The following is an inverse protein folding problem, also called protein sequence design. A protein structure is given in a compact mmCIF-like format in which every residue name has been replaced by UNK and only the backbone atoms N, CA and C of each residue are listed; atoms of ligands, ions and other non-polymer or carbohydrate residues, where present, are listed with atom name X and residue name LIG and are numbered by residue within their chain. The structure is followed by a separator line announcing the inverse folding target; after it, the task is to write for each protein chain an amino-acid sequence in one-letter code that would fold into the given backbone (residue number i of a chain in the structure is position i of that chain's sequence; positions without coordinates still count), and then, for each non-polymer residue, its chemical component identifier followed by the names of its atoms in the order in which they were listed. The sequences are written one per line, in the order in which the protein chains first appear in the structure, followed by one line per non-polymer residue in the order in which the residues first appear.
data_IF_749709844580
#
_entry.id   IF_749709844580
#
_cell.length_a   1.000
_cell.length_b   1.000
_cell.length_c   1.000
_cell.angle_alpha   90.00
_cell.angle_beta   90.00
_cell.angle_gamma   90.00
#
_symmetry.space_group_name_H-M   'P 1'
#
loop_
_entity.id
_entity.type
_entity.pdbx_description
1 polymer ?
#
# COMPACT_ATOMS: atom_id res chain seq x y z
N UNK A 1 16.15 20.93 16.40
CA UNK A 1 16.79 21.85 15.21
C UNK A 1 15.36 21.67 14.80
N UNK A 2 14.89 21.98 13.65
CA UNK A 2 13.79 21.67 12.78
C UNK A 2 14.24 21.51 11.45
N UNK A 3 14.10 20.33 10.78
CA UNK A 3 14.24 20.24 9.23
C UNK A 3 13.30 19.97 8.35
N UNK A 4 12.71 20.48 7.18
CA UNK A 4 11.90 20.35 6.43
C UNK A 4 11.71 18.43 6.26
N UNK A 5 10.69 18.09 6.49
CA UNK A 5 10.10 16.44 5.84
C UNK A 5 10.10 17.04 4.37
N UNK A 6 10.65 15.38 3.90
CA UNK A 6 11.05 15.65 2.71
C UNK A 6 10.76 14.00 2.06
N UNK A 7 9.42 13.46 1.59
CA UNK A 7 8.73 12.04 1.22
C UNK A 7 9.78 11.14 -0.07
N UNK A 8 9.75 9.87 0.12
CA UNK A 8 10.10 9.28 -0.64
C UNK A 8 10.02 9.59 -2.23
N UNK A 9 11.04 9.37 -3.02
CA UNK A 9 11.22 10.10 -4.35
C UNK A 9 11.44 11.22 -4.71
N UNK A 10 11.23 12.14 -3.39
CA UNK A 10 11.05 13.44 -3.81
C UNK A 10 12.42 13.93 -3.82
N UNK A 11 12.85 14.62 -4.41
CA UNK A 11 14.14 15.70 -4.30
C UNK A 11 13.73 17.25 -3.37
N UNK A 12 15.40 17.08 -2.95
CA UNK A 12 15.55 18.24 -2.18
C UNK A 12 16.52 18.16 -0.79
N UNK A 13 16.28 17.01 -0.12
CA UNK A 13 17.15 16.30 0.87
C UNK A 13 18.70 16.69 0.97
N UNK A 14 19.26 17.22 2.22
CA UNK A 14 20.47 17.27 2.38
C UNK A 14 21.14 16.47 3.32
N UNK A 15 19.89 15.65 4.77
CA UNK A 15 20.30 15.08 5.62
C UNK A 15 19.53 13.93 5.50
N UNK A 16 19.94 12.73 6.04
CA UNK A 16 18.62 11.49 5.90
C UNK A 16 17.51 11.48 6.88
N UNK A 17 17.85 12.59 8.35
CA UNK A 17 16.97 12.87 9.08
C UNK A 17 15.36 13.80 8.40
N UNK A 18 15.59 14.18 7.20
CA UNK A 18 14.48 14.95 6.35
C UNK A 18 14.02 14.24 6.06
N UNK A 19 14.63 12.42 5.57
CA UNK A 19 13.70 11.52 4.85
C UNK A 19 13.07 10.42 5.67
N UNK A 20 14.06 10.26 7.06
CA UNK A 20 13.49 9.11 8.18
C UNK A 20 12.58 9.20 8.87
N UNK A 21 12.29 11.38 8.83
CA UNK A 21 10.93 11.33 9.88
C UNK A 21 10.15 11.34 8.66
N UNK A 22 9.93 10.82 7.76
CA UNK A 22 8.68 10.37 6.70
C UNK A 22 8.40 9.04 6.65
N UNK A 23 9.63 8.43 6.28
CA UNK A 23 9.59 6.98 6.11
C UNK A 23 10.83 6.33 6.60
N UNK A 24 10.46 5.32 7.50
CA UNK A 24 11.65 4.60 8.69
C UNK A 24 12.59 3.84 7.36
N UNK A 25 13.77 4.44 7.59
CA UNK A 25 15.05 3.64 7.00
C UNK A 25 15.16 4.16 5.99
N UNK A 26 14.24 5.52 5.30
CA UNK A 26 14.53 6.27 4.24
C UNK A 26 15.33 6.99 4.26
N UNK A 27 16.53 7.51 3.55
CA UNK A 27 17.54 8.10 3.01
C UNK A 27 18.14 9.33 1.95
N UNK A 28 19.21 10.27 2.01
CA UNK A 28 19.15 11.15 1.24
C UNK A 28 19.88 10.85 0.39
N UNK A 29 19.65 10.59 -1.04
CA UNK A 29 20.38 10.07 -2.08
C UNK A 29 20.94 11.45 -2.38
N UNK A 30 22.18 11.12 -2.56
CA UNK A 30 23.18 12.60 -3.13
C UNK A 30 23.99 12.36 -4.47
N UNK A 31 23.83 11.16 -5.05
CA UNK A 31 24.83 11.01 -6.04
C UNK A 31 24.11 11.36 -7.22
N UNK A 32 22.97 12.05 -7.23
CA UNK A 32 22.69 12.27 -8.50
C UNK A 32 22.50 14.41 -8.27
N UNK A 33 23.61 14.76 -7.79
CA UNK A 33 23.95 15.81 -7.23
C UNK A 33 22.72 16.69 -6.55
N UNK A 34 21.53 16.34 -6.52
CA UNK A 34 20.44 16.67 -6.04
C UNK A 34 20.02 15.58 -4.89
N UNK A 35 20.16 15.82 -3.82
CA UNK A 35 19.58 15.15 -2.48
C UNK A 35 18.07 14.44 -3.34
N UNK A 36 18.41 12.52 -3.43
CA UNK A 36 16.99 12.86 -2.83
C UNK A 36 16.78 11.59 -1.92
N UNK A 37 15.41 11.69 -1.57
CA UNK A 37 15.04 10.56 -0.32
C UNK A 37 14.42 9.41 -1.17
N UNK A 38 15.21 8.49 -0.54
CA UNK A 38 15.12 6.76 -1.25
C UNK A 38 14.74 6.29 0.02
N UNK A 39 13.86 4.96 -0.48
CA UNK A 39 13.41 4.19 0.48
C UNK A 39 14.99 3.37 0.56
N UNK A 40 14.83 2.81 1.94
CA UNK A 40 16.07 1.59 2.18
C UNK A 40 16.39 0.56 1.72
N UNK A 41 17.22 -0.65 2.02
CA UNK A 41 17.58 -1.78 1.21
C UNK A 41 16.26 -2.58 1.46
N UNK A 42 16.15 -2.93 0.52
CA UNK A 42 15.11 -3.89 -0.28
C UNK A 42 13.59 -3.34 0.13
N UNK A 43 14.01 -1.93 -0.34
CA UNK A 43 12.27 -1.59 0.00
C UNK A 43 12.60 -0.84 -1.70
N UNK A 44 10.88 -0.62 -2.45
CA UNK A 44 10.65 0.23 -3.33
C UNK A 44 9.64 1.18 -3.14
N UNK A 45 9.76 2.28 -3.35
CA UNK A 45 9.13 3.56 -3.62
C UNK A 45 8.21 3.18 -4.62
N UNK A 46 6.26 3.53 -4.14
CA UNK A 46 5.13 3.39 -4.48
C UNK A 46 4.54 5.06 -4.44
N UNK A 47 3.97 5.56 -5.44
CA UNK A 47 2.99 6.56 -5.73
C UNK A 47 1.59 6.74 -4.93
N UNK A 48 1.43 7.14 -3.93
CA UNK A 48 -0.32 7.53 -3.72
C UNK A 48 -0.61 8.30 -3.87
N UNK A 49 -2.29 8.66 -3.28
CA UNK A 49 -2.88 9.71 -3.19
C UNK A 49 -2.81 10.72 -2.15
N UNK A 50 -2.02 9.93 -0.99
CA UNK A 50 -1.71 11.07 -0.34
C UNK A 50 -0.22 10.80 0.17
N UNK A 51 0.60 10.76 -0.81
CA UNK A 51 2.24 10.78 -0.67
C UNK A 51 2.38 9.69 -1.53
N UNK A 52 3.85 9.74 -1.03
CA UNK A 52 4.90 8.22 -1.81
C UNK A 52 5.18 7.46 -0.79
N UNK A 53 4.96 6.36 -0.54
CA UNK A 53 4.83 5.31 0.65
C UNK A 53 6.52 4.01 -0.01
N UNK A 54 7.46 3.77 1.06
CA UNK A 54 8.23 2.13 0.83
C UNK A 54 7.54 1.06 0.93
N UNK A 55 7.52 0.36 0.15
CA UNK A 55 7.44 -1.39 0.01
C UNK A 55 8.36 -2.14 0.74
N UNK A 56 8.19 -3.03 1.30
CA UNK A 56 9.27 -4.24 1.34
C UNK A 56 9.19 -4.95 0.21
N UNK A 57 10.11 -5.70 -0.66
CA UNK A 57 10.26 -6.46 -1.56
C UNK A 57 10.37 -7.70 -1.55
N UNK A 58 10.61 -7.91 -0.09
CA UNK A 58 11.00 -9.49 -0.24
C UNK A 58 10.39 -9.76 1.37
N UNK A 59 9.70 -10.73 2.19
CA UNK A 59 9.14 -11.64 3.25
C UNK A 59 10.46 -11.80 4.30
N UNK A 60 9.84 -12.13 5.29
CA UNK A 60 10.36 -12.02 6.13
C UNK A 60 11.57 -14.02 5.83
N UNK A 61 11.42 -14.49 4.84
CA UNK A 61 11.48 -15.87 4.64
C UNK A 61 13.48 -15.31 3.03
N UNK A 62 13.08 -14.34 2.71
CA UNK A 62 13.51 -13.47 1.52
C UNK A 62 12.76 -13.33 0.24
N UNK A 63 11.79 -14.27 0.33
CA UNK A 63 11.01 -14.38 -0.99
C UNK A 63 10.50 -13.03 -1.77
N UNK A 64 10.60 -12.95 -2.75
CA UNK A 64 10.31 -11.92 -3.68
C UNK A 64 8.42 -11.39 -3.61
N UNK A 65 8.10 -10.65 -2.58
CA UNK A 65 6.75 -10.12 -2.28
C UNK A 65 6.28 -9.65 -3.57
N UNK A 66 5.03 -10.19 -4.43
CA UNK A 66 4.13 -9.46 -5.62
C UNK A 66 3.16 -8.26 -5.53
N UNK A 67 2.69 -7.98 -3.96
CA UNK A 67 1.45 -7.46 -3.76
C UNK A 67 2.00 -7.38 -2.02
N UNK A 68 2.02 -6.25 -1.52
CA UNK A 68 1.86 -5.69 -0.29
C UNK A 68 1.12 -4.38 0.20
N UNK A 69 0.96 -4.08 1.25
CA UNK A 69 0.25 -2.80 1.60
C UNK A 69 1.68 -2.07 2.64
N UNK A 70 1.40 -0.84 2.41
CA UNK A 70 2.49 0.14 3.49
C UNK A 70 2.21 -0.15 4.82
N UNK A 71 1.82 -0.80 5.44
CA UNK A 71 2.03 -1.31 7.01
C UNK A 71 2.90 -1.37 7.84
N UNK A 72 3.35 -1.25 9.16
CA UNK A 72 4.34 -1.77 9.62
C UNK A 72 4.29 -3.46 9.82
N UNK A 73 5.44 -3.97 10.06
CA UNK A 73 5.87 -5.31 9.28
C UNK A 73 4.82 -6.36 9.27
N UNK A 74 4.85 -7.09 8.52
CA UNK A 74 4.25 -8.26 8.93
C UNK A 74 2.42 -8.11 8.67
N UNK A 75 1.92 -7.21 8.39
CA UNK A 75 0.56 -7.21 8.62
C UNK A 75 0.04 -6.84 6.37
N UNK A 76 1.36 -6.65 5.50
CA UNK A 76 0.72 -6.06 4.72
C UNK A 76 -0.14 -6.73 3.51
N UNK A 77 -0.54 -8.04 2.83
CA UNK A 77 -1.39 -8.50 2.12
C UNK A 77 -3.08 -8.56 2.98
N UNK A 78 -3.14 -8.88 4.24
CA UNK A 78 -3.93 -9.27 5.04
C UNK A 78 -5.04 -8.09 5.22
N UNK A 79 -4.52 -6.73 5.12
CA UNK A 79 -5.36 -5.47 5.13
C UNK A 79 -5.44 -4.48 3.92
N UNK A 80 -5.06 -5.31 3.18
CA UNK A 80 -6.18 -4.75 2.13
C UNK A 80 -7.50 -4.96 2.19
N UNK A 81 -8.42 -4.37 1.11
CA UNK A 81 -9.46 -4.19 1.59
C UNK A 81 -9.66 -5.58 0.72
N UNK A 82 -10.86 -6.24 0.89
CA UNK A 82 -11.04 -7.41 0.25
C UNK A 82 -12.32 -8.00 -0.41
N UNK A 83 -12.91 -8.38 -0.88
CA UNK A 83 -13.84 -9.42 -1.50
C UNK A 83 -14.51 -10.25 -1.60
N UNK A 84 -15.94 -11.08 -1.48
CA UNK A 84 -15.91 -11.95 -1.53
C UNK A 84 -16.24 -12.48 -3.35
N UNK A 85 -16.95 -11.43 -4.01
CA UNK A 85 -16.95 -11.68 -5.62
C UNK A 85 -15.54 -11.96 -5.87
N UNK A 86 -14.40 -11.80 -5.58
CA UNK A 86 -13.10 -11.93 -6.33
C UNK A 86 -12.67 -12.91 -5.63
N UNK A 87 -13.03 -14.30 -5.28
CA UNK A 87 -12.40 -15.67 -4.62
C UNK A 87 -11.11 -15.71 -4.64
N UNK A 88 -10.60 -15.71 -3.60
CA UNK A 88 -9.20 -16.24 -3.47
C UNK A 88 -9.38 -17.95 -3.77
N UNK A 89 -7.95 -18.68 -3.96
CA UNK A 89 -7.93 -20.01 -3.85
C UNK A 89 -8.43 -20.54 -2.56
N UNK A 90 -9.32 -21.85 -2.30
CA UNK A 90 -10.01 -21.83 -1.21
C UNK A 90 -11.51 -21.39 -0.56
N UNK A 91 -12.00 -20.80 -1.62
CA UNK A 91 -13.30 -20.06 -1.18
C UNK A 91 -13.36 -18.53 -0.04
N UNK A 92 -11.99 -18.54 -0.04
CA UNK A 92 -11.83 -16.85 0.81
C UNK A 92 -11.93 -15.37 0.25
N UNK A 93 -12.52 -14.70 0.74
CA UNK A 93 -12.68 -12.90 0.18
C UNK A 93 -10.87 -12.83 -0.17
N UNK A 94 -10.92 -12.26 -1.91
CA UNK A 94 -9.69 -12.24 -2.23
C UNK A 94 -9.58 -10.17 -2.30
N UNK A 95 -8.47 -10.16 -2.68
CA UNK A 95 -8.29 -8.52 -2.75
C UNK A 95 -9.09 -7.56 -3.94
N UNK A 96 -9.04 -6.41 -2.95
CA UNK A 96 -9.80 -5.95 -4.42
C UNK A 96 -8.90 -5.19 -4.91
N UNK A 97 -8.28 -5.27 -6.32
CA UNK A 97 -7.07 -4.42 -7.27
C UNK A 97 -7.48 -3.40 -7.64
N UNK A 98 -6.57 -2.91 -8.05
CA UNK A 98 -6.91 -1.10 -9.10
C UNK A 98 -5.42 -0.78 -9.90
N UNK A 99 -6.00 0.50 -10.58
CA UNK A 99 -5.10 0.32 -12.03
C UNK A 99 -4.55 1.69 -11.28
N UNK A 100 -3.26 2.49 -10.70
CA UNK A 100 -2.38 3.44 -10.62
C UNK A 100 -2.78 4.31 -11.52
N UNK A 101 -2.98 4.09 -13.03
CA UNK A 101 -3.20 5.29 -13.96
C UNK A 101 -4.80 5.42 -14.22
N UNK A 102 -5.98 4.75 -13.40
CA UNK A 102 -7.48 4.76 -14.26
C UNK A 102 -7.72 6.07 -12.87
N UNK A 103 -8.27 6.75 -13.82
CA UNK A 103 -9.43 7.94 -12.87
C UNK A 103 -10.72 7.66 -13.16
N UNK A 104 -11.01 6.22 -13.69
CA UNK A 104 -12.46 5.54 -13.16
C UNK A 104 -13.09 6.17 -11.75
N UNK A 105 -14.16 6.55 -11.36
CA UNK A 105 -14.55 6.66 -9.98
C UNK A 105 -16.22 6.19 -9.69
N UNK A 106 -16.18 5.59 -11.06
CA UNK A 106 -17.47 4.32 -11.01
C UNK A 106 -17.31 3.46 -11.79
N UNK A 107 -17.73 2.32 -11.44
CA UNK A 107 -17.75 1.23 -11.90
C UNK A 107 -19.28 0.03 -11.15
N UNK A 108 -19.73 -0.87 -12.24
CA UNK A 108 -20.90 -1.93 -12.12
C UNK A 108 -21.18 -3.05 -12.77
N UNK A 109 -21.44 -3.99 -11.72
CA UNK A 109 -21.04 -5.37 -12.45
C UNK A 109 -20.14 -6.25 -11.64
N UNK A 110 -20.02 -6.58 -12.73
CA UNK A 110 -18.71 -8.10 -12.17
C UNK A 110 -17.22 -7.66 -12.30
N UNK A 111 -17.58 -6.45 -12.76
CA UNK A 111 -15.79 -5.52 -12.88
C UNK A 111 -15.60 -4.88 -11.39
N UNK A 112 -16.04 -4.43 -11.12
CA UNK A 112 -16.35 -3.53 -9.25
C UNK A 112 -14.17 -4.36 -8.67
N UNK A 113 -14.00 -3.35 -8.63
CA UNK A 113 -12.52 -4.56 -7.81
C UNK A 113 -11.97 -4.92 -8.72
N UNK A 114 -11.98 -5.77 -10.25
CA UNK A 114 -10.98 -6.50 -10.79
C UNK A 114 -9.88 -5.80 -10.87
N UNK A 115 -9.61 -4.40 -10.54
CA UNK A 115 -8.42 -3.76 -11.23
C UNK A 115 -8.33 -3.17 -12.36
N UNK A 116 -9.26 -3.11 -13.39
CA UNK A 116 -9.36 -2.06 -14.44
C UNK A 116 -9.56 -0.62 -14.01
N UNK A 117 -10.31 -0.57 -12.95
CA UNK A 117 -10.53 0.75 -12.42
C UNK A 117 -9.69 1.22 -10.83
N UNK A 118 -9.71 2.70 -10.40
CA UNK A 118 -9.36 3.09 -9.09
C UNK A 118 -9.35 1.80 -7.96
N UNK A 119 -9.37 2.68 -6.81
CA UNK A 119 -10.12 2.01 -5.52
C UNK A 119 -11.49 2.01 -5.40
N UNK A 120 -12.09 1.10 -5.64
CA UNK A 120 -13.70 0.96 -5.75
C UNK A 120 -14.31 -0.24 -4.74
N UNK A 121 -15.52 0.14 -3.87
CA UNK A 121 -15.93 -0.74 -2.81
C UNK A 121 -16.75 -1.40 -3.61
N UNK A 122 -16.81 -2.55 -3.38
CA UNK A 122 -17.27 -3.91 -4.01
C UNK A 122 -18.65 -4.02 -3.65
N UNK A 123 -19.47 -3.42 -3.17
CA UNK A 123 -20.70 -3.60 -2.63
C UNK A 123 -21.70 -2.44 -3.09
N UNK A 124 -20.63 -1.18 -3.68
CA UNK A 124 -21.45 0.41 -3.95
C UNK A 124 -20.98 0.60 -5.31
N UNK A 125 -19.91 -0.18 -5.92
CA UNK A 125 -18.92 0.58 -6.89
C UNK A 125 -19.09 1.93 -7.25
N UNK A 126 -18.18 2.49 -6.02
CA UNK A 126 -18.42 3.92 -5.59
C UNK A 126 -16.87 3.91 -5.53
N UNK A 127 -15.98 5.04 -5.40
CA UNK A 127 -14.96 5.34 -5.31
C UNK A 127 -14.52 5.66 -4.17
N UNK A 128 -13.44 5.12 -3.45
CA UNK A 128 -13.07 5.04 -1.54
C UNK A 128 -11.46 5.88 -1.69
N UNK A 129 -11.43 6.43 -2.29
CA UNK A 129 -10.02 6.84 -2.17
C UNK A 129 -9.88 7.68 -0.50
N UNK A 130 -11.14 7.97 -0.18
CA UNK A 130 -10.40 8.89 1.34
C UNK A 130 -10.29 7.85 2.43
N UNK A 131 -10.50 6.93 2.05
CA UNK A 131 -9.98 5.51 2.84
C UNK A 131 -9.31 3.91 2.58
N UNK A 132 -8.50 4.42 1.16
CA UNK A 132 -7.95 3.45 0.53
C UNK A 132 -7.25 4.46 -0.96
N UNK A 133 -5.97 4.07 -0.31
CA UNK A 133 -4.82 4.35 -1.77
C UNK A 133 -4.55 3.23 -2.85
N UNK A 134 -5.13 3.53 -3.91
CA UNK A 134 -4.17 2.31 -5.02
C UNK A 134 -2.61 2.26 -4.55
N UNK A 135 -2.40 1.18 -4.40
CA UNK A 135 -0.89 1.49 -4.26
C UNK A 135 0.04 0.26 -5.33
N UNK A 136 0.32 0.76 -5.96
CA UNK A 136 1.51 -0.24 -7.38
C UNK A 136 2.04 -1.65 -6.69
N UNK A 137 1.43 -2.74 -7.51
CA UNK A 137 2.33 -3.96 -7.16
C UNK A 137 3.93 -3.62 -6.99
N UNK A 138 4.64 -4.44 -6.00
CA UNK A 138 5.98 -4.50 -5.90
C UNK A 138 6.65 -5.10 -6.73
N UNK A 139 6.17 -5.93 -7.70
CA UNK A 139 6.78 -6.96 -8.63
C UNK A 139 5.85 -7.11 -9.92
N UNK A 140 5.67 -7.44 -10.87
CA UNK A 140 4.94 -8.07 -12.19
C UNK A 140 4.53 -9.18 -11.82
N UNK A 141 3.01 -9.11 -12.16
CA UNK A 141 2.52 -10.69 -11.64
C UNK A 141 0.84 -10.20 -12.68
N UNK A 142 1.17 -11.30 -12.90
CA UNK A 142 -0.47 -12.22 -13.76
C UNK A 142 -1.59 -12.93 -13.09
N UNK A 143 -2.36 -11.67 -13.01
CA UNK A 143 -3.63 -12.16 -11.92
C UNK A 143 -4.68 -12.30 -12.92
N UNK A 144 -4.69 -12.61 -14.42
CA UNK A 144 -5.83 -12.57 -15.56
C UNK A 144 -6.36 -14.14 -15.14
N UNK A 145 -5.53 -15.19 -14.95
CA UNK A 145 -6.04 -16.88 -14.68
C UNK A 145 -6.61 -16.93 -13.13
N UNK A 146 -6.59 -15.41 -12.24
CA UNK A 146 -7.64 -15.83 -11.24
C UNK A 146 -8.97 -15.05 -11.17
N UNK A 147 -9.31 -14.00 -12.71
CA UNK A 147 -10.29 -13.17 -12.92
C UNK A 147 -10.63 -12.30 -12.74
N UNK A 148 -8.89 -11.23 -12.62
CA UNK A 148 -8.93 -10.13 -12.82
C UNK A 148 -8.42 -9.43 -13.84
N UNK A 149 -8.36 -8.29 -14.40
CA UNK A 149 -8.13 -7.76 -15.64
C UNK A 149 -6.87 -7.78 -15.95
N UNK A 150 -6.09 -7.48 -16.98
CA UNK A 150 -4.98 -7.17 -17.63
C UNK A 150 -4.62 -5.90 -17.11
N UNK A 151 -5.60 -5.24 -16.88
CA UNK A 151 -4.73 -3.64 -16.41
C UNK A 151 -4.56 -3.58 -14.62
N UNK A 152 -4.97 -4.77 -13.96
CA UNK A 152 -5.23 -4.76 -12.80
C UNK A 152 -3.25 -4.26 -12.69
N UNK A 153 -2.47 -3.33 -11.75
CA UNK A 153 -1.20 -3.09 -11.57
C UNK A 153 -1.36 -2.38 -10.31
N UNK A 154 -1.79 -2.62 -9.17
CA UNK A 154 -2.45 -2.21 -8.11
C UNK A 154 -3.40 -3.11 -7.21
N UNK A 155 -3.18 -2.92 -5.61
CA UNK A 155 -3.96 -2.90 -4.67
C UNK A 155 -4.53 -1.90 -3.85
N UNK A 156 -5.94 -1.97 -3.46
CA UNK A 156 -6.66 -1.41 -2.26
C UNK A 156 -6.47 -1.47 -0.92
N UNK A 157 -4.93 -0.40 -0.74
CA UNK A 157 -4.47 -0.32 0.59
C UNK A 157 -4.94 0.63 1.61
N UNK A 158 -5.28 0.03 2.91
CA UNK A 158 -5.96 1.66 3.73
C UNK A 158 -4.92 2.81 3.76
N UNK A 159 -5.46 3.69 3.51
CA UNK A 159 -4.55 4.85 3.39
C UNK A 159 -4.14 5.01 5.50
N UNK A 160 -3.54 5.88 5.25
CA UNK A 160 -2.68 6.27 6.64
C UNK A 160 -3.91 7.15 7.90
N UNK A 161 -4.23 7.82 7.56
CA UNK A 161 -5.03 8.42 8.14
C UNK A 161 -6.23 7.06 8.55
N UNK A 162 -6.77 6.29 7.81
CA UNK A 162 -7.57 5.39 8.27
C UNK A 162 -6.99 4.02 8.86
N UNK A 163 -5.39 4.20 8.75
CA UNK A 163 -5.13 2.91 9.72
C UNK A 163 -4.75 3.47 11.30
N UNK A 164 -4.30 4.73 11.14
CA UNK A 164 -4.06 5.83 12.61
C UNK A 164 -5.38 5.63 13.46
N UNK A 165 -6.60 5.65 12.72
CA UNK A 165 -7.76 5.72 13.61
C UNK A 165 -8.90 4.39 13.69
N UNK A 166 -8.02 3.11 13.20
CA UNK A 166 -8.56 2.03 13.46
C UNK A 166 -8.19 1.18 15.27
N UNK A 167 -9.46 1.01 15.72
CA UNK A 167 -9.45 0.33 16.74
C UNK A 167 -8.49 -0.91 16.95
N UNK A 168 -7.85 -0.83 18.23
CA UNK A 168 -6.91 -2.04 18.24
C UNK A 168 -8.10 -3.31 18.03
N UNK A 169 -7.71 -4.27 16.96
CA UNK A 169 -7.93 -5.84 17.15
C UNK A 169 -7.39 -7.03 17.54
N UNK A 170 -7.55 -7.31 18.64
CA UNK A 170 -6.87 -8.66 19.06
C UNK A 170 -7.48 -10.22 18.13
N UNK A 171 -6.54 -10.94 17.47
CA UNK A 171 -7.14 -11.83 16.77
C UNK A 171 -7.51 -13.35 18.05
N UNK A 172 -8.23 -13.92 17.36
CA UNK A 172 -8.21 -15.09 18.76
C UNK A 172 -7.47 -15.92 19.06
N UNK A 173 -5.88 -15.89 18.45
CA UNK A 173 -4.79 -16.49 19.58
C UNK A 173 -3.72 -15.18 19.05
N UNK A 174 -3.49 -14.06 19.70
CA UNK A 174 -2.47 -13.38 19.44
C UNK A 174 -0.82 -13.92 20.37
N UNK A 175 -0.16 -14.48 19.68
CA UNK A 175 1.54 -14.99 20.30
C UNK A 175 2.26 -13.67 20.13
N UNK A 176 2.32 -12.87 19.40
CA UNK A 176 3.36 -11.62 19.23
C UNK A 176 2.73 -10.44 19.87
N UNK A 177 3.66 -9.61 20.46
CA UNK A 177 3.40 -7.85 21.17
C UNK A 177 3.20 -7.51 19.71
N UNK A 178 2.26 -6.53 19.47
CA UNK A 178 2.17 -5.35 18.67
C UNK A 178 1.80 -4.50 18.91
N UNK A 179 1.97 -3.38 18.22
CA UNK A 179 1.96 -1.95 19.01
C UNK A 179 0.67 -1.02 17.82
N UNK A 180 -0.06 -0.45 18.33
CA UNK A 180 -1.16 0.51 17.73
C UNK A 180 -0.83 1.92 18.13
N UNK A 181 -1.84 2.80 17.07
CA UNK A 181 -1.88 4.55 17.65
C UNK A 181 -3.22 4.21 18.23
N UNK A 182 -3.03 5.07 19.52
CA UNK A 182 -4.40 5.33 19.93
C UNK A 182 -4.54 7.18 19.98
N UNK A 183 -5.38 7.59 18.75
CA UNK A 183 -5.71 8.40 18.32
C UNK A 183 -6.90 9.47 19.29
N UNK A 184 -6.60 8.76 20.11
CA UNK A 184 -7.78 9.44 21.34
C UNK A 184 -6.55 10.51 22.54
N UNK A 185 -5.39 9.85 22.77
CA UNK A 185 -4.21 10.40 23.79
C UNK A 185 -3.00 11.06 23.14
#
# INVERSE_FOLDING_TARGET
MYYTKIDPGQPGCVYNEQCSAVWPDAYCDTSAGVGTCRCGENKVERVTRDGHVCLDMLDGNQNILAITCPLPEGAGYTSALSDSHHPRQSNSAGPVLCNTDSMATQQSGDEVGDGSAACMFPSTGGYIADIYDCVGFVSSVDLTSSGYSDKANGICCPNRAFTCIQPTATGPNPTEPRWWYNSIT
#
